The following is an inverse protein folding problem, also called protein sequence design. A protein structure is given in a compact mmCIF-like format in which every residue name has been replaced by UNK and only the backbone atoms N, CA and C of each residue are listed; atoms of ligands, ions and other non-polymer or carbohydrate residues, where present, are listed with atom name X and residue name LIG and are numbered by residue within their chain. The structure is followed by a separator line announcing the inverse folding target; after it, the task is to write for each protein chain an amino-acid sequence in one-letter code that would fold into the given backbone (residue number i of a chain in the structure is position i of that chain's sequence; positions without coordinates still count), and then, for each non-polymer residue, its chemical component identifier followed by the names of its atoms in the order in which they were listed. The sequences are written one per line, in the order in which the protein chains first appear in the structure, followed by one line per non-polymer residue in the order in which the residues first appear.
data_IF_515084720303
#
_entry.id   IF_515084720303
#
_cell.length_a   1.000
_cell.length_b   1.000
_cell.length_c   1.000
_cell.angle_alpha   90.00
_cell.angle_beta   90.00
_cell.angle_gamma   90.00
#
_symmetry.space_group_name_H-M   'P 1'
#
loop_
_entity.id
_entity.type
_entity.pdbx_description
1 polymer ?
#
# COMPACT_ATOMS: atom_id res chain seq x y z
N UNK A 1 -17.39 15.46 -14.12
CA UNK A 1 -18.16 15.47 -13.06
C UNK A 1 -17.21 14.74 -12.38
N UNK A 2 -16.61 15.43 -11.39
CA UNK A 2 -15.68 15.12 -10.53
C UNK A 2 -16.19 14.45 -9.65
N UNK A 3 -15.75 13.11 -9.79
CA UNK A 3 -16.03 12.26 -8.57
C UNK A 3 -14.76 12.01 -8.12
N UNK A 4 -14.67 12.39 -6.81
CA UNK A 4 -13.23 12.07 -5.89
C UNK A 4 -13.08 10.36 -5.85
N UNK A 5 -11.94 9.89 -6.36
CA UNK A 5 -11.27 8.72 -7.11
C UNK A 5 -11.06 7.39 -6.02
N UNK A 6 -10.85 8.29 -4.77
CA UNK A 6 -10.71 7.53 -3.44
C UNK A 6 -11.78 7.34 -2.36
N UNK A 7 -12.21 6.25 -2.46
CA UNK A 7 -13.03 6.20 -1.64
C UNK A 7 -13.27 5.64 -0.31
N UNK A 8 -11.89 5.55 0.45
CA UNK A 8 -11.55 5.35 1.82
C UNK A 8 -9.90 5.08 2.03
N UNK A 9 -9.10 5.13 3.13
CA UNK A 9 -8.23 4.85 3.23
C UNK A 9 -8.05 3.84 4.46
N UNK A 10 -7.01 2.96 4.74
CA UNK A 10 -6.68 1.97 5.47
C UNK A 10 -5.27 1.58 5.41
N UNK A 11 -4.71 0.81 6.36
CA UNK A 11 -3.54 0.44 6.50
C UNK A 11 -2.93 -1.17 6.16
N UNK A 12 -1.89 -1.43 5.53
CA UNK A 12 -2.07 -2.88 4.86
C UNK A 12 -0.47 -3.37 5.22
N UNK A 13 -0.28 -4.65 5.71
CA UNK A 13 0.94 -5.52 5.94
C UNK A 13 1.45 -5.97 4.24
N UNK A 14 2.29 -5.27 3.95
CA UNK A 14 2.46 -6.21 2.54
C UNK A 14 3.93 -7.19 2.71
N UNK A 15 3.32 -8.35 3.27
CA UNK A 15 4.08 -9.34 3.48
C UNK A 15 5.20 -9.72 2.56
N UNK A 16 6.38 -10.41 2.91
CA UNK A 16 7.10 -10.60 1.75
C UNK A 16 7.65 -11.70 1.82
N UNK A 17 8.09 -12.65 1.75
CA UNK A 17 9.24 -13.79 1.48
C UNK A 17 10.94 -13.21 1.34
N UNK A 18 11.29 -13.50 2.34
CA UNK A 18 12.90 -12.13 2.00
C UNK A 18 13.47 -12.68 1.42
N UNK A 19 13.69 -13.93 1.40
CA UNK A 19 14.74 -15.19 1.12
C UNK A 19 14.46 -15.09 -0.66
N UNK A 20 13.05 -15.28 -1.14
CA UNK A 20 12.75 -15.73 -1.80
C UNK A 20 12.45 -14.77 -3.07
N UNK A 21 12.45 -14.07 -2.91
CA UNK A 21 12.03 -12.16 -2.57
C UNK A 21 13.86 -11.92 -3.83
N UNK A 22 14.65 -12.21 -3.01
CA UNK A 22 16.15 -12.35 -3.26
C UNK A 22 16.50 -13.06 -4.41
N UNK A 23 16.00 -14.15 -4.59
CA UNK A 23 16.31 -15.68 -5.37
C UNK A 23 15.99 -14.73 -6.75
N UNK A 24 14.37 -14.81 -6.81
CA UNK A 24 13.87 -14.13 -8.03
C UNK A 24 14.50 -12.68 -8.69
N UNK A 25 14.76 -12.09 -7.78
CA UNK A 25 15.61 -10.72 -8.08
C UNK A 25 16.86 -11.21 -9.09
N UNK A 26 17.70 -12.21 -8.19
CA UNK A 26 18.95 -12.29 -8.84
C UNK A 26 18.42 -12.79 -10.60
N UNK A 27 17.64 -14.01 -10.69
CA UNK A 27 16.90 -14.80 -11.62
C UNK A 27 16.53 -14.07 -12.25
N UNK A 28 16.25 -12.80 -12.41
CA UNK A 28 15.25 -11.75 -13.51
C UNK A 28 13.89 -12.31 -13.44
N UNK A 29 13.43 -13.12 -12.23
CA UNK A 29 12.18 -13.94 -12.33
C UNK A 29 10.86 -12.99 -11.55
N UNK A 30 9.59 -13.22 -11.98
CA UNK A 30 8.68 -12.24 -11.64
C UNK A 30 8.75 -12.72 -9.87
N UNK A 31 7.74 -11.79 -9.39
CA UNK A 31 8.01 -11.90 -7.85
C UNK A 31 6.66 -12.86 -7.16
N UNK A 32 6.11 -13.38 -7.91
CA UNK A 32 4.23 -13.45 -7.46
C UNK A 32 4.42 -14.75 -5.96
N UNK A 33 5.63 -15.65 -6.01
CA UNK A 33 5.70 -16.24 -5.14
C UNK A 33 6.06 -15.95 -3.80
N UNK A 34 6.91 -14.52 -3.82
CA UNK A 34 6.94 -13.99 -2.94
C UNK A 34 6.09 -12.54 -2.49
N UNK A 35 5.41 -12.55 -3.13
CA UNK A 35 4.24 -11.56 -2.98
C UNK A 35 2.65 -11.59 -3.01
N UNK A 36 2.72 -12.24 -3.51
CA UNK A 36 1.19 -12.52 -3.94
C UNK A 36 0.89 -14.04 -3.41
N UNK A 37 1.29 -14.51 -2.02
CA UNK A 37 0.83 -16.04 -1.46
C UNK A 37 -0.10 -15.71 -0.87
N UNK A 38 -0.78 -16.59 -0.09
CA UNK A 38 -2.01 -16.67 0.63
C UNK A 38 -1.66 -15.22 1.71
N UNK A 39 -2.89 -14.76 1.89
CA UNK A 39 -2.88 -13.67 3.41
C UNK A 39 -1.43 -12.93 3.25
N UNK A 40 -0.73 -12.92 2.25
CA UNK A 40 0.88 -11.81 1.89
C UNK A 40 -0.11 -10.28 2.54
N UNK A 41 -1.07 -10.06 2.11
CA UNK A 41 -1.44 -8.84 2.50
C UNK A 41 -2.95 -8.82 3.27
N UNK A 42 -2.52 -8.82 5.15
CA UNK A 42 -2.99 -8.64 5.93
C UNK A 42 -4.00 -7.25 6.10
N UNK A 43 -5.00 -6.61 6.09
CA UNK A 43 -5.39 -5.10 5.66
C UNK A 43 -6.52 -5.17 7.61
N UNK A 44 -6.70 -3.83 7.57
CA UNK A 44 -7.06 -3.02 8.35
C UNK A 44 -8.96 -3.05 7.76
N UNK A 45 -9.62 -2.41 8.65
CA UNK A 45 -10.72 -1.59 8.01
C UNK A 45 -10.47 -0.70 7.84
N UNK A 46 -11.47 0.44 6.55
CA UNK A 46 -11.02 1.52 6.06
C UNK A 46 -11.91 2.75 6.42
N UNK A 47 -11.88 3.49 6.90
CA UNK A 47 -11.91 4.75 7.00
C UNK A 47 -12.52 5.81 5.72
N UNK A 48 -13.64 6.16 5.82
CA UNK A 48 -14.26 6.60 4.76
C UNK A 48 -13.87 7.72 4.21
N UNK A 49 -13.41 8.00 2.84
CA UNK A 49 -12.44 9.32 2.65
C UNK A 49 -13.47 11.02 2.84
N UNK A 50 -14.80 10.78 3.18
CA UNK A 50 -15.04 11.77 4.24
C UNK A 50 -15.09 11.89 5.23
N UNK A 51 -14.51 10.58 5.94
CA UNK A 51 -14.29 10.54 7.29
C UNK A 51 -13.15 10.88 7.75
N UNK A 52 -12.33 10.79 7.28
CA UNK A 52 -10.82 10.85 7.22
C UNK A 52 -10.24 12.39 7.26
N UNK A 53 -9.93 12.80 8.45
CA UNK A 53 -9.70 14.23 8.71
C UNK A 53 -8.69 14.22 8.95
N UNK A 54 -7.21 13.32 8.75
CA UNK A 54 -6.34 14.08 8.13
C UNK A 54 -6.06 14.54 6.92
N UNK A 55 -4.87 14.67 6.60
CA UNK A 55 -3.81 14.54 4.99
C UNK A 55 -3.45 13.50 5.06
N UNK A 56 -4.15 12.76 3.82
CA UNK A 56 -3.74 11.36 3.68
C UNK A 56 -2.11 11.60 2.49
N UNK A 57 -1.43 12.77 2.45
CA UNK A 57 -0.40 13.06 2.19
C UNK A 57 0.76 12.95 3.19
N UNK A 58 0.09 13.63 5.04
CA UNK A 58 1.12 13.72 5.92
C UNK A 58 0.18 13.14 7.28
N UNK A 59 0.46 11.73 6.69
CA UNK A 59 -0.25 10.64 7.61
C UNK A 59 0.69 9.64 8.48
N UNK A 60 1.06 9.65 9.56
CA UNK A 60 2.09 9.18 10.08
C UNK A 60 1.51 7.79 10.14
N UNK A 61 3.13 6.71 9.93
CA UNK A 61 2.77 4.87 9.91
C UNK A 61 3.85 4.80 11.10
N UNK A 62 2.95 3.55 11.89
CA UNK A 62 3.88 2.78 12.55
C UNK A 62 3.22 1.33 12.93
N UNK A 63 4.45 0.58 13.44
CA UNK A 63 4.38 -0.96 13.56
C UNK A 63 5.28 -1.03 15.14
N UNK A 64 4.60 -2.06 15.99
CA UNK A 64 4.77 -2.76 16.68
C UNK A 64 4.79 -3.84 16.66
N UNK A 65 5.75 -4.87 16.89
CA UNK A 65 5.44 -6.13 17.68
C UNK A 65 6.52 -6.53 18.53
N UNK A 66 5.56 -7.01 19.75
CA UNK A 66 5.59 -7.52 21.23
C UNK A 66 5.55 -6.16 21.63
N UNK A 67 5.17 -5.09 21.60
CA UNK A 67 5.73 -3.73 22.08
C UNK A 67 6.50 -3.12 21.88
N UNK A 68 7.72 -3.58 21.06
CA UNK A 68 9.11 -2.87 20.30
C UNK A 68 8.59 -2.40 18.80
N UNK A 69 9.03 -1.11 19.07
CA UNK A 69 8.43 -0.29 17.08
C UNK A 69 9.93 -0.54 16.70
N UNK A 70 8.90 -1.18 15.55
CA UNK A 70 9.84 -1.82 14.35
C UNK A 70 9.74 -0.84 12.99
N UNK A 71 8.57 -0.07 13.08
CA UNK A 71 8.76 0.83 11.68
C UNK A 71 8.04 2.34 12.25
N UNK A 72 8.36 3.04 11.82
CA UNK A 72 7.74 4.69 11.80
C UNK A 72 8.22 5.29 10.73
N UNK A 73 6.84 5.62 10.08
CA UNK A 73 7.19 6.69 8.70
C UNK A 73 5.70 7.90 8.44
N UNK A 74 6.29 8.49 7.40
CA UNK A 74 4.85 9.67 7.38
C UNK A 74 4.79 9.50 5.59
N UNK A 75 3.68 9.75 5.42
CA UNK A 75 3.51 9.49 3.53
C UNK A 75 3.52 10.60 3.25
N UNK A 76 4.20 11.89 4.50
CA UNK A 76 4.68 13.17 3.29
C UNK A 76 6.21 12.73 2.69
N UNK A 77 6.87 11.58 3.19
CA UNK A 77 8.12 11.17 2.93
C UNK A 77 7.93 10.19 1.62
N UNK A 78 6.87 10.15 1.36
CA UNK A 78 6.31 9.05 -0.37
C UNK A 78 7.32 10.36 -1.32
N UNK A 79 8.18 9.73 -1.85
CA UNK A 79 8.49 9.83 -3.29
C UNK A 79 7.73 10.16 -4.62
N UNK A 80 6.82 9.49 -4.27
CA UNK A 80 5.47 9.67 -5.45
C UNK A 80 4.40 9.66 -4.55
N UNK A 81 3.81 10.67 -4.52
CA UNK A 81 2.95 11.61 -4.10
C UNK A 81 1.19 10.45 -4.35
N UNK A 82 0.01 9.87 -3.32
CA UNK A 82 -0.47 9.52 -3.95
C UNK A 82 -1.60 9.49 -5.26
N UNK A 83 -2.01 10.86 -5.11
CA UNK A 83 -2.66 10.88 -6.71
C UNK A 83 -1.93 10.68 -8.16
N UNK A 84 -0.92 11.07 -7.88
CA UNK A 84 -0.04 11.13 -9.53
C UNK A 84 0.25 9.39 -9.10
N UNK A 85 0.65 8.64 -8.03
CA UNK A 85 0.81 7.62 -8.29
C UNK A 85 -0.09 6.62 -9.01
N UNK A 86 -1.56 6.90 -8.33
CA UNK A 86 -3.03 6.39 -8.99
C UNK A 86 -2.95 6.55 -10.12
N UNK A 87 -2.64 7.87 -10.27
CA UNK A 87 -2.86 8.65 -12.13
C UNK A 87 -1.87 7.95 -12.62
N UNK A 88 -0.11 7.27 -12.58
CA UNK A 88 0.37 6.72 -13.28
C UNK A 88 -0.10 4.85 -13.30
N UNK A 89 -0.63 4.69 -12.21
CA UNK A 89 -0.77 3.54 -11.77
C UNK A 89 -2.14 2.61 -13.24
N UNK A 90 -3.04 3.27 -13.47
CA UNK A 90 -4.11 3.59 -14.48
C UNK A 90 -3.94 3.65 -15.77
N UNK A 91 -2.77 3.88 -15.90
CA UNK A 91 -1.92 3.53 -17.35
C UNK A 91 -1.83 2.04 -18.02
N UNK A 92 -1.63 1.26 -16.74
CA UNK A 92 -1.18 0.03 -17.34
C UNK A 92 -2.35 -0.90 -16.62
N UNK A 93 -3.12 -0.87 -15.46
CA UNK A 93 -4.21 -1.50 -15.10
C UNK A 93 -5.27 -0.56 -14.49
N UNK A 94 -6.21 -1.24 -15.06
CA UNK A 94 -7.83 -0.54 -15.47
C UNK A 94 -7.94 -0.77 -13.44
N UNK A 95 -8.23 -0.31 -12.64
CA UNK A 95 -8.65 0.38 -11.32
C UNK A 95 -10.11 0.13 -11.28
N UNK A 96 -10.67 -0.86 -11.08
CA UNK A 96 -12.27 -0.90 -10.88
C UNK A 96 -12.81 -0.33 -9.38
N UNK A 97 -13.76 0.07 -9.14
CA UNK A 97 -14.46 0.18 -8.04
C UNK A 97 -13.74 -0.78 -7.10
N UNK A 98 -13.33 -0.41 -5.75
CA UNK A 98 -13.04 -1.36 -4.56
C UNK A 98 -11.54 -2.19 -4.71
N UNK A 99 -10.88 -1.42 -6.05
CA UNK A 99 -9.50 -1.60 -6.13
C UNK A 99 -8.42 -1.09 -5.21
N UNK A 100 -7.82 -1.82 -4.17
CA UNK A 100 -6.97 -1.28 -3.18
C UNK A 100 -5.57 -0.88 -4.19
N UNK A 101 -4.79 0.06 -3.74
CA UNK A 101 -3.59 0.48 -4.33
C UNK A 101 -2.46 0.75 -3.24
#
# INVERSE_FOLDING_TARGET
MSAKPIAGYGVALDLTLRDVQGKMKKAGQPWEKAKAFDNSCPLSGFIPAAEFTGDPQNTTLSLSVNGEQRQQGTTADMIHKIVPLIAYMSKFFTLRPVTLC
#
